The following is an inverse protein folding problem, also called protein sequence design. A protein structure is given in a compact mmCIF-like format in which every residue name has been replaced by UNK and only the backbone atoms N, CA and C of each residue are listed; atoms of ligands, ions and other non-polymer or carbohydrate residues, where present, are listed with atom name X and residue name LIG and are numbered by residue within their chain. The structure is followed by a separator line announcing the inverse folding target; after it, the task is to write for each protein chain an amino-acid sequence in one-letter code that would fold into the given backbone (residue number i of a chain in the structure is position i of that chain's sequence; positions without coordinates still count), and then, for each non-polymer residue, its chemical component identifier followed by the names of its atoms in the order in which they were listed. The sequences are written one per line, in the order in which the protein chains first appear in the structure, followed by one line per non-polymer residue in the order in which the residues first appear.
data_IF_506883096499
#
_entry.id   IF_506883096499
#
_cell.length_a   1.000
_cell.length_b   1.000
_cell.length_c   1.000
_cell.angle_alpha   90.00
_cell.angle_beta   90.00
_cell.angle_gamma   90.00
#
_symmetry.space_group_name_H-M   'P 1'
#
loop_
_entity.id
_entity.type
_entity.pdbx_description
1 polymer ?
#
# COMPACT_ATOMS: atom_id res chain seq x y z
N UNK A 1 30.08 -8.81 5.39
CA UNK A 1 29.61 -7.09 4.80
C UNK A 1 28.79 -7.34 3.36
N UNK A 2 27.29 -6.67 3.55
CA UNK A 2 26.02 -6.30 2.68
C UNK A 2 24.92 -7.01 3.11
N UNK A 3 24.22 -6.87 4.23
CA UNK A 3 22.86 -6.99 3.81
C UNK A 3 22.32 -7.30 2.73
N UNK A 4 20.92 -7.59 3.41
CA UNK A 4 19.30 -7.53 2.96
C UNK A 4 18.31 -7.99 3.71
N UNK A 5 18.02 -7.87 5.24
CA UNK A 5 16.88 -7.41 5.51
C UNK A 5 15.85 -7.12 4.44
N UNK A 6 14.93 -7.52 3.88
CA UNK A 6 13.58 -6.58 3.52
C UNK A 6 13.16 -6.72 4.34
N UNK A 7 12.33 -5.54 4.88
CA UNK A 7 11.39 -5.05 5.71
C UNK A 7 9.73 -5.30 4.76
N UNK A 8 8.97 -5.98 5.18
CA UNK A 8 8.12 -6.54 4.33
C UNK A 8 7.23 -7.26 5.24
N UNK A 9 6.07 -7.37 5.73
CA UNK A 9 5.14 -8.30 6.61
C UNK A 9 4.81 -9.16 5.62
N UNK A 10 5.69 -10.10 4.91
CA UNK A 10 5.81 -11.16 4.36
C UNK A 10 4.85 -12.28 5.78
N UNK A 11 3.97 -12.52 5.83
CA UNK A 11 3.54 -13.68 6.67
C UNK A 11 4.34 -14.74 5.51
N UNK A 12 5.57 -14.96 5.79
CA UNK A 12 5.67 -16.80 5.30
C UNK A 12 5.36 -17.69 6.51
N UNK A 13 4.32 -19.01 6.01
CA UNK A 13 4.01 -19.20 7.08
C UNK A 13 4.98 -20.59 7.63
N UNK A 14 5.98 -19.92 8.41
CA UNK A 14 7.22 -20.30 8.96
C UNK A 14 7.46 -21.03 10.09
N UNK A 15 6.22 -21.54 10.71
CA UNK A 15 6.58 -22.56 11.65
C UNK A 15 5.72 -23.95 11.64
N UNK A 16 6.73 -25.35 10.61
CA UNK A 16 6.11 -26.61 10.87
C UNK A 16 6.43 -27.22 12.11
N UNK A 17 5.61 -27.96 12.69
CA UNK A 17 5.80 -28.17 14.17
C UNK A 17 6.83 -29.26 14.40
N UNK A 18 8.02 -28.70 15.53
CA UNK A 18 8.85 -29.57 15.42
C UNK A 18 8.29 -30.54 16.34
N UNK A 19 9.29 -32.08 16.26
CA UNK A 19 9.09 -32.93 17.01
C UNK A 19 9.41 -33.31 18.75
N UNK A 20 8.97 -33.40 19.21
CA UNK A 20 9.61 -33.61 20.58
C UNK A 20 10.71 -35.07 20.43
N UNK A 21 11.99 -34.22 21.23
CA UNK A 21 13.13 -34.88 21.00
C UNK A 21 12.83 -36.04 22.23
N UNK A 22 12.69 -37.11 21.80
CA UNK A 22 12.90 -38.27 22.85
C UNK A 22 14.26 -38.51 23.01
N UNK A 23 14.46 -38.36 24.46
CA UNK A 23 15.30 -38.98 25.05
C UNK A 23 15.65 -40.02 25.11
N UNK A 24 16.92 -41.01 24.59
CA UNK A 24 16.23 -42.29 25.08
C UNK A 24 18.16 -42.60 25.04
N UNK A 25 18.67 -43.06 26.03
CA UNK A 25 19.88 -44.21 26.44
C UNK A 25 20.59 -45.02 25.49
N UNK A 26 21.90 -44.60 25.56
CA UNK A 26 22.35 -45.24 24.18
C UNK A 26 23.26 -46.55 24.43
N UNK A 27 22.78 -47.34 23.62
CA UNK A 27 23.57 -48.35 23.00
C UNK A 27 23.95 -48.35 21.74
N UNK A 28 25.51 -49.02 22.15
CA UNK A 28 26.36 -48.39 20.50
C UNK A 28 25.60 -49.29 19.36
N UNK A 29 24.81 -48.12 18.36
CA UNK A 29 24.10 -48.89 17.25
C UNK A 29 25.16 -48.95 16.27
N UNK A 30 24.79 -49.76 15.22
CA UNK A 30 25.60 -50.23 14.55
C UNK A 30 25.18 -48.92 12.96
N UNK A 31 26.44 -48.09 12.60
CA UNK A 31 26.16 -46.72 11.54
C UNK A 31 25.13 -46.76 10.77
N UNK A 32 25.09 -48.04 9.89
CA UNK A 32 23.92 -48.14 8.80
C UNK A 32 22.57 -49.00 9.35
N UNK A 33 21.74 -48.43 10.83
CA UNK A 33 20.89 -48.91 11.48
C UNK A 33 19.74 -48.34 10.63
N UNK A 34 18.60 -48.45 10.62
CA UNK A 34 17.20 -47.47 9.84
C UNK A 34 17.59 -46.45 11.22
N UNK A 35 17.17 -46.73 12.24
CA UNK A 35 17.28 -46.08 13.67
C UNK A 35 18.21 -44.81 13.03
N UNK A 36 19.44 -44.93 13.16
CA UNK A 36 20.59 -44.18 12.89
C UNK A 36 20.62 -43.33 11.75
N UNK A 37 20.25 -43.62 10.24
CA UNK A 37 19.67 -43.19 9.83
C UNK A 37 18.85 -42.09 9.54
N UNK A 38 17.78 -42.22 10.63
CA UNK A 38 16.42 -41.22 10.61
C UNK A 38 17.16 -40.24 11.66
N UNK A 39 17.90 -40.22 12.73
CA UNK A 39 18.90 -39.31 13.40
C UNK A 39 19.51 -38.83 12.55
N UNK A 40 20.42 -38.84 11.62
CA UNK A 40 20.89 -38.08 11.05
C UNK A 40 20.28 -37.55 10.01
N UNK A 41 19.03 -38.11 9.47
CA UNK A 41 18.00 -37.10 8.12
C UNK A 41 17.44 -35.86 9.23
N UNK A 42 17.27 -35.66 10.20
CA UNK A 42 16.53 -35.57 12.01
C UNK A 42 17.95 -34.02 11.76
N UNK A 43 18.78 -34.71 11.77
CA UNK A 43 20.30 -33.85 12.15
C UNK A 43 20.35 -32.73 11.00
N UNK A 44 20.19 -33.29 9.81
CA UNK A 44 20.24 -32.61 8.17
C UNK A 44 19.42 -31.72 8.43
N UNK A 45 18.12 -31.70 8.76
CA UNK A 45 17.22 -30.88 8.75
C UNK A 45 16.87 -29.72 9.52
N UNK A 46 17.36 -30.03 11.18
CA UNK A 46 17.72 -29.09 12.30
C UNK A 46 18.77 -28.03 11.44
N UNK A 47 19.53 -28.40 10.72
CA UNK A 47 20.58 -28.01 10.31
C UNK A 47 20.35 -27.16 8.81
N UNK A 48 19.28 -27.35 8.35
CA UNK A 48 18.61 -26.63 7.47
C UNK A 48 19.36 -27.22 5.82
N UNK A 49 20.41 -28.41 6.21
CA UNK A 49 20.33 -29.45 5.09
C UNK A 49 19.49 -29.94 4.71
N UNK A 50 18.16 -29.19 3.97
CA UNK A 50 17.02 -30.40 3.68
C UNK A 50 17.33 -31.59 2.38
N UNK A 51 18.64 -30.80 1.20
CA UNK A 51 18.45 -31.84 0.32
C UNK A 51 19.18 -33.00 0.93
N UNK A 52 20.16 -33.06 1.91
CA UNK A 52 20.95 -34.23 1.98
C UNK A 52 19.77 -35.05 3.24
N UNK A 53 19.17 -33.89 4.27
CA UNK A 53 17.90 -34.52 4.60
C UNK A 53 16.99 -35.75 3.70
N UNK A 54 16.87 -35.00 2.47
CA UNK A 54 15.45 -36.04 1.34
C UNK A 54 16.76 -37.06 1.05
N UNK A 55 17.55 -36.97 0.88
CA UNK A 55 18.54 -37.71 -0.01
C UNK A 55 18.92 -39.64 1.03
N UNK A 56 18.96 -38.87 2.23
CA UNK A 56 18.91 -40.26 3.45
C UNK A 56 17.37 -40.76 3.52
N UNK A 57 16.26 -39.87 3.64
CA UNK A 57 15.21 -40.26 3.72
C UNK A 57 14.02 -40.77 2.65
N UNK A 58 15.06 -40.79 1.25
CA UNK A 58 14.74 -41.12 -0.13
C UNK A 58 15.33 -42.85 0.30
N UNK A 59 16.24 -42.89 0.68
CA UNK A 59 16.99 -44.84 0.63
C UNK A 59 16.66 -45.23 2.01
N UNK A 60 16.27 -44.69 2.92
CA UNK A 60 15.41 -44.72 4.18
C UNK A 60 14.22 -45.34 3.98
N UNK A 61 13.39 -44.74 3.51
CA UNK A 61 12.11 -45.20 2.94
C UNK A 61 11.68 -46.26 1.93
N UNK A 62 12.77 -46.41 1.37
CA UNK A 62 13.25 -48.03 0.55
C UNK A 62 13.56 -49.08 1.69
N UNK A 63 13.69 -48.97 2.02
CA UNK A 63 14.59 -49.97 3.55
C UNK A 63 13.32 -50.38 4.72
N UNK A 64 12.28 -49.37 5.03
CA UNK A 64 11.51 -49.09 5.71
C UNK A 64 10.08 -49.09 5.05
N UNK A 65 9.50 -49.71 4.28
CA UNK A 65 8.48 -48.72 3.86
C UNK A 65 7.25 -48.53 4.36
N UNK A 66 6.34 -47.90 4.87
CA UNK A 66 5.31 -47.51 5.38
C UNK A 66 5.73 -47.12 7.07
N UNK A 67 6.86 -46.92 7.41
CA UNK A 67 7.44 -46.02 8.61
C UNK A 67 6.71 -44.84 8.81
N UNK A 68 6.29 -44.49 9.73
CA UNK A 68 5.60 -43.16 10.05
C UNK A 68 6.17 -42.18 9.79
N UNK A 69 7.70 -42.14 10.81
CA UNK A 69 8.64 -40.96 11.21
C UNK A 69 9.24 -41.34 10.00
N UNK A 70 9.86 -41.79 9.30
CA UNK A 70 9.89 -41.51 7.87
C UNK A 70 8.79 -40.81 7.21
N UNK A 71 7.85 -40.69 6.63
CA UNK A 71 6.82 -40.57 5.66
C UNK A 71 6.67 -38.98 6.60
N UNK A 72 6.34 -38.59 7.88
CA UNK A 72 6.48 -37.67 8.52
C UNK A 72 7.57 -36.97 8.51
N UNK A 73 8.77 -36.91 8.27
CA UNK A 73 9.86 -36.45 8.47
C UNK A 73 10.27 -36.06 6.99
N UNK A 74 9.97 -36.66 5.97
CA UNK A 74 9.90 -36.43 4.35
C UNK A 74 8.82 -35.28 3.91
N UNK A 75 7.80 -35.43 4.58
CA UNK A 75 6.70 -34.50 4.80
C UNK A 75 7.61 -33.14 5.08
N UNK A 76 7.98 -33.19 6.45
CA UNK A 76 8.33 -31.64 6.96
C UNK A 76 9.67 -31.16 6.17
N UNK A 77 10.51 -31.56 5.40
CA UNK A 77 11.50 -31.56 3.91
C UNK A 77 11.27 -31.20 3.24
N UNK A 78 10.44 -32.13 2.23
CA UNK A 78 9.81 -30.94 1.73
C UNK A 78 9.20 -29.98 1.37
N UNK A 79 8.49 -29.56 2.23
CA UNK A 79 8.03 -28.68 2.67
C UNK A 79 8.87 -27.57 2.74
N UNK A 80 10.16 -27.78 3.55
CA UNK A 80 11.17 -26.94 3.78
C UNK A 80 11.64 -26.13 2.35
N UNK A 81 11.52 -27.55 1.83
CA UNK A 81 12.17 -27.38 0.22
C UNK A 81 11.56 -26.52 -0.87
N UNK A 82 10.17 -26.11 -0.20
CA UNK A 82 8.89 -25.66 -1.24
C UNK A 82 8.34 -26.58 -2.15
N UNK A 83 8.53 -27.55 -1.66
CA UNK A 83 8.20 -28.70 -2.98
C UNK A 83 6.57 -29.05 -2.07
N UNK A 84 5.54 -28.41 -1.96
CA UNK A 84 4.83 -28.55 -0.97
C UNK A 84 3.71 -29.37 -1.72
N UNK A 85 3.63 -29.83 -2.89
CA UNK A 85 2.98 -31.19 -3.55
C UNK A 85 3.55 -32.42 -3.12
N UNK A 86 4.98 -32.73 -2.84
CA UNK A 86 5.63 -33.88 -2.41
C UNK A 86 5.60 -33.68 -0.81
N UNK A 87 5.25 -32.61 -0.46
CA UNK A 87 4.68 -32.62 1.43
C UNK A 87 3.89 -32.98 1.30
N UNK A 88 2.50 -32.88 0.60
CA UNK A 88 1.10 -33.34 1.01
C UNK A 88 1.03 -34.88 0.51
N UNK A 89 2.07 -35.31 0.09
CA UNK A 89 1.66 -37.00 -0.43
C UNK A 89 2.54 -37.56 0.78
N UNK A 90 3.18 -36.97 1.09
CA UNK A 90 4.02 -37.54 2.35
C UNK A 90 3.10 -37.29 3.55
N UNK A 91 2.94 -36.23 4.29
CA UNK A 91 1.86 -35.88 4.50
C UNK A 91 0.43 -36.88 4.77
N UNK A 92 -0.15 -36.47 3.86
CA UNK A 92 -1.52 -38.20 3.49
C UNK A 92 -0.49 -39.29 3.71
N UNK A 93 0.43 -40.06 3.96
CA UNK A 93 0.61 -41.18 3.92
C UNK A 93 0.53 -41.59 5.50
N UNK A 94 1.68 -40.48 6.31
CA UNK A 94 1.78 -40.34 7.58
C UNK A 94 0.66 -40.06 8.47
N UNK A 95 -0.40 -39.54 8.02
CA UNK A 95 -1.52 -39.36 8.78
C UNK A 95 -2.67 -40.84 8.34
N UNK A 96 -2.24 -41.57 7.15
CA UNK A 96 -3.20 -42.79 7.47
C UNK A 96 -2.58 -43.81 8.59
N UNK A 97 -1.36 -43.89 8.74
CA UNK A 97 -0.90 -44.59 9.55
C UNK A 97 -0.82 -44.09 11.13
N UNK A 98 -0.98 -42.71 10.97
CA UNK A 98 -1.56 -41.46 12.69
C UNK A 98 -2.54 -40.92 12.62
N UNK A 99 -4.26 -41.27 12.31
CA UNK A 99 -5.11 -40.41 11.85
C UNK A 99 -5.51 -39.32 12.60
N UNK A 100 -5.05 -39.36 14.00
CA UNK A 100 -5.15 -38.64 15.27
C UNK A 100 -3.93 -37.30 15.41
N UNK A 101 -2.91 -37.37 14.67
CA UNK A 101 -2.26 -36.29 14.67
C UNK A 101 -2.50 -35.15 13.87
N UNK A 102 -2.88 -33.86 15.16
CA UNK A 102 -3.20 -32.90 14.81
C UNK A 102 -2.06 -31.85 14.56
N UNK A 103 -1.05 -32.19 15.00
CA UNK A 103 0.51 -31.53 13.76
C UNK A 103 0.67 -31.26 12.44
N UNK A 104 0.05 -33.26 11.95
CA UNK A 104 0.53 -33.72 10.58
C UNK A 104 -0.42 -32.79 9.84
N UNK A 105 -2.19 -32.91 10.40
CA UNK A 105 -3.21 -31.79 9.67
C UNK A 105 -2.93 -30.73 9.27
N UNK A 106 -2.11 -30.32 10.41
CA UNK A 106 -1.79 -29.10 10.78
C UNK A 106 -0.33 -28.80 9.19
N UNK A 107 0.57 -28.99 9.67
CA UNK A 107 1.42 -29.59 8.22
C UNK A 107 1.01 -29.35 6.75
N UNK A 108 -0.03 -31.17 6.73
CA UNK A 108 -0.28 -30.78 5.43
C UNK A 108 -1.18 -29.63 5.00
N UNK A 109 -2.25 -28.96 6.04
CA UNK A 109 -3.52 -27.77 5.69
C UNK A 109 -2.14 -26.57 4.92
N UNK A 110 -1.08 -26.45 6.37
CA UNK A 110 0.06 -25.46 5.70
C UNK A 110 0.45 -25.67 4.08
N UNK A 111 0.84 -26.92 3.56
CA UNK A 111 1.24 -27.28 2.67
C UNK A 111 0.00 -26.89 1.28
N UNK A 112 -1.19 -27.15 1.86
CA UNK A 112 -2.32 -27.13 0.59
C UNK A 112 -2.22 -25.54 0.49
N UNK A 113 -2.51 -24.81 1.55
CA UNK A 113 -2.11 -23.28 1.55
C UNK A 113 -1.21 -22.53 0.28
N UNK A 114 -0.16 -23.14 0.67
CA UNK A 114 1.32 -22.66 -0.15
C UNK A 114 0.74 -23.12 -1.72
N UNK A 115 -0.34 -23.87 -1.94
CA UNK A 115 -0.47 -24.70 -2.97
C UNK A 115 -1.76 -24.05 -3.71
N UNK A 116 -1.90 -23.17 -2.68
CA UNK A 116 -3.77 -22.22 -3.06
C UNK A 116 -4.71 -22.97 -2.83
N UNK A 117 -4.66 -24.18 -2.18
CA UNK A 117 -5.90 -24.77 -1.61
C UNK A 117 -6.48 -24.58 -0.64
N UNK A 118 -7.39 -23.47 -0.84
CA UNK A 118 -7.52 -23.34 0.76
C UNK A 118 -8.48 -23.77 1.25
N UNK A 119 -9.72 -23.70 0.38
CA UNK A 119 -11.08 -24.94 0.62
C UNK A 119 -10.07 -26.50 1.30
N UNK A 120 -9.34 -27.07 0.79
CA UNK A 120 -8.59 -28.61 1.67
C UNK A 120 -7.27 -28.01 2.71
N UNK A 121 -7.09 -27.01 2.20
CA UNK A 121 -6.43 -26.29 3.99
C UNK A 121 -7.30 -26.46 4.81
N UNK A 122 -8.25 -25.59 4.74
CA UNK A 122 -9.34 -25.00 5.98
C UNK A 122 -9.81 -26.42 6.54
N UNK A 123 -10.45 -27.22 5.43
CA UNK A 123 -10.72 -28.38 6.32
C UNK A 123 -9.76 -29.50 6.79
N UNK A 124 -8.49 -29.36 6.44
CA UNK A 124 -7.14 -30.03 7.85
C UNK A 124 -7.27 -29.38 9.02
N UNK A 125 -7.41 -27.67 8.67
CA UNK A 125 -7.01 -26.98 9.92
C UNK A 125 -8.12 -27.24 10.97
N UNK A 126 -9.68 -27.20 10.63
CA UNK A 126 -10.80 -27.48 11.56
C UNK A 126 -10.48 -29.46 11.73
N UNK A 127 -10.14 -30.04 11.56
CA UNK A 127 -9.89 -31.23 11.78
C UNK A 127 -8.85 -31.63 12.68
N UNK A 128 -7.35 -30.49 12.71
CA UNK A 128 -6.47 -30.39 13.32
C UNK A 128 -6.68 -29.62 14.55
N UNK A 129 -8.06 -28.98 14.83
CA UNK A 129 -8.91 -27.96 15.44
C UNK A 129 -9.30 -28.84 16.72
N UNK A 130 -10.30 -29.60 15.72
CA UNK A 130 -11.04 -30.64 16.66
C UNK A 130 -10.64 -32.14 17.42
N UNK A 131 -9.28 -32.33 16.95
CA UNK A 131 -8.27 -33.31 18.05
C UNK A 131 -7.82 -32.89 19.07
N UNK A 132 -7.34 -31.29 19.18
CA UNK A 132 -6.54 -30.77 19.53
C UNK A 132 -6.86 -29.44 19.93
N UNK A 133 -7.94 -29.04 20.61
CA UNK A 133 -8.78 -27.71 20.50
C UNK A 133 -7.31 -26.58 21.48
N UNK A 134 -6.70 -26.68 22.15
CA UNK A 134 -6.38 -26.02 23.24
C UNK A 134 -4.27 -26.19 22.30
N UNK A 135 -4.24 -26.34 21.09
CA UNK A 135 -2.78 -26.76 20.69
C UNK A 135 -2.55 -25.41 20.49
N UNK A 136 -1.27 -24.89 20.81
CA UNK A 136 -0.64 -23.45 20.44
C UNK A 136 -0.53 -23.23 18.98
N UNK A 137 0.25 -24.56 18.13
CA UNK A 137 0.67 -24.30 16.87
C UNK A 137 -0.99 -24.65 16.15
N UNK A 138 -1.59 -25.16 16.26
CA UNK A 138 -2.82 -26.00 15.72
C UNK A 138 -3.23 -24.07 15.68
N UNK A 139 -3.87 -23.69 16.79
CA UNK A 139 -5.01 -22.03 16.74
C UNK A 139 -3.92 -21.46 15.98
N UNK A 140 -2.73 -21.05 16.25
CA UNK A 140 -1.91 -20.17 15.80
C UNK A 140 -1.60 -19.81 14.32
N UNK A 141 -1.42 -21.52 13.38
CA UNK A 141 -1.12 -21.87 12.12
C UNK A 141 -2.50 -21.17 11.52
N UNK A 142 -3.82 -22.02 11.83
CA UNK A 142 -5.05 -21.91 11.60
C UNK A 142 -5.57 -20.21 11.78
N UNK A 143 -5.26 -19.67 12.90
CA UNK A 143 -5.39 -18.32 12.55
C UNK A 143 -4.51 -17.04 11.79
N UNK A 144 -3.31 -17.70 11.57
CA UNK A 144 -2.62 -17.08 10.59
C UNK A 144 -3.11 -17.10 8.80
N UNK A 145 -3.45 -18.35 8.37
CA UNK A 145 -4.29 -18.65 7.49
C UNK A 145 -5.26 -18.12 7.38
N UNK A 146 -6.27 -17.49 8.14
CA UNK A 146 -7.60 -16.66 7.99
C UNK A 146 -6.96 -15.41 7.48
N UNK A 147 -5.85 -14.76 8.14
CA UNK A 147 -5.41 -13.09 8.48
C UNK A 147 -4.86 -13.46 6.90
N UNK A 148 -3.91 -14.49 6.70
CA UNK A 148 -3.76 -13.83 5.22
C UNK A 148 -4.56 -14.06 4.14
N UNK A 149 -5.57 -14.86 3.73
CA UNK A 149 -6.39 -14.67 3.13
C UNK A 149 -7.65 -13.89 3.20
N UNK A 150 -7.45 -12.81 3.98
CA UNK A 150 -8.02 -11.31 4.34
C UNK A 150 -9.16 -11.39 4.95
N UNK A 151 -9.33 -12.83 5.74
CA UNK A 151 -10.15 -12.61 6.69
C UNK A 151 -10.03 -12.83 7.96
N UNK A 152 -9.61 -11.51 8.44
CA UNK A 152 -9.26 -11.18 9.89
C UNK A 152 -10.14 -11.67 10.91
N UNK A 153 -11.64 -11.21 10.51
CA UNK A 153 -12.50 -11.82 11.67
C UNK A 153 -12.47 -12.93 12.01
N UNK A 154 -12.48 -14.25 11.15
CA UNK A 154 -11.94 -15.72 11.21
C UNK A 154 -10.89 -15.94 12.14
N UNK A 155 -10.07 -15.36 12.10
CA UNK A 155 -8.21 -15.42 12.22
C UNK A 155 -8.69 -15.45 14.03
N UNK A 156 -9.28 -14.01 14.32
CA UNK A 156 -9.52 -13.82 15.68
C UNK A 156 -9.73 -14.85 16.89
N UNK A 157 -10.74 -15.84 16.91
CA UNK A 157 -11.13 -17.01 17.57
C UNK A 157 -10.09 -17.47 17.80
N UNK A 158 -8.74 -18.33 16.87
CA UNK A 158 -8.00 -19.21 17.07
C UNK A 158 -6.83 -18.57 17.43
N UNK A 159 -6.14 -17.58 17.19
CA UNK A 159 -4.79 -16.61 17.80
C UNK A 159 -5.39 -16.48 18.95
N UNK A 160 -6.61 -16.01 19.51
CA UNK A 160 -7.14 -15.76 20.95
C UNK A 160 -6.43 -17.12 21.76
N UNK A 161 -7.26 -18.54 20.88
CA UNK A 161 -6.84 -19.85 21.86
C UNK A 161 -5.45 -19.75 21.55
N UNK A 162 -4.67 -19.58 20.71
CA UNK A 162 -3.35 -19.18 20.77
C UNK A 162 -2.92 -19.19 21.72
N UNK A 163 -3.15 -17.85 22.09
CA UNK A 163 -2.33 -16.45 22.65
C UNK A 163 -2.36 -16.94 24.34
N UNK A 164 -3.49 -18.11 24.61
CA UNK A 164 -4.16 -18.13 26.03
C UNK A 164 -3.38 -19.13 25.98
N UNK A 165 -3.29 -19.65 25.38
CA UNK A 165 -2.15 -21.48 25.72
C UNK A 165 -0.63 -21.27 25.37
N UNK A 166 -0.35 -19.51 25.13
CA UNK A 166 0.98 -19.01 25.51
C UNK A 166 0.90 -17.62 25.27
N UNK A 167 0.52 -17.62 26.22
CA UNK A 167 0.30 -15.75 26.79
C UNK A 167 1.86 -14.76 26.30
N UNK A 168 2.91 -15.45 26.52
CA UNK A 168 4.27 -14.58 26.38
C UNK A 168 4.85 -14.97 24.41
N UNK A 169 3.77 -15.82 23.61
CA UNK A 169 4.18 -15.54 22.58
C UNK A 169 4.04 -14.28 21.99
N UNK A 170 5.11 -13.71 21.03
CA UNK A 170 5.51 -12.16 20.74
C UNK A 170 4.26 -12.40 18.96
N UNK A 171 5.02 -13.32 18.56
CA UNK A 171 4.70 -13.60 17.35
C UNK A 171 3.13 -13.98 17.13
N UNK A 172 2.49 -14.89 17.63
CA UNK A 172 1.06 -14.62 17.82
C UNK A 172 -0.09 -13.49 18.69
N UNK A 173 0.83 -12.88 18.88
CA UNK A 173 0.21 -11.52 20.07
C UNK A 173 0.62 -10.55 19.17
N UNK A 174 1.37 -10.77 18.05
CA UNK A 174 1.36 -9.23 16.99
C UNK A 174 0.52 -9.18 15.96
N UNK A 175 0.08 -10.89 15.47
CA UNK A 175 -1.10 -11.48 14.48
C UNK A 175 -2.01 -11.20 15.02
N UNK A 176 -2.51 -11.33 15.98
CA UNK A 176 -3.95 -11.45 17.15
C UNK A 176 -4.09 -9.77 16.79
N UNK A 177 -3.16 -8.95 17.28
CA UNK A 177 -3.44 -7.47 17.21
C UNK A 177 -3.29 -6.49 15.54
N UNK A 178 -2.44 -7.37 14.78
CA UNK A 178 -2.83 -7.06 13.39
C UNK A 178 -4.18 -7.49 12.75
N UNK A 179 -4.85 -8.82 13.06
CA UNK A 179 -6.08 -9.21 13.33
C UNK A 179 -7.06 -8.46 13.22
N UNK A 180 -6.93 -8.05 14.60
CA UNK A 180 -7.86 -6.81 15.31
C UNK A 180 -7.89 -5.50 14.81
N UNK A 181 -6.49 -4.74 14.51
CA UNK A 181 -6.81 -3.57 13.66
C UNK A 181 -7.52 -3.69 12.33
N UNK A 182 -7.12 -4.83 11.30
CA UNK A 182 -8.12 -5.29 9.97
C UNK A 182 -9.34 -5.52 10.67
N UNK A 183 -10.08 -6.06 11.65
CA UNK A 183 -11.34 -6.36 11.65
C UNK A 183 -11.77 -5.12 12.21
N UNK A 184 -11.15 -3.57 12.07
CA UNK A 184 -11.88 -2.40 12.96
C UNK A 184 -11.90 -2.72 14.41
N UNK A 185 -11.38 -3.38 15.34
CA UNK A 185 -11.66 -3.78 16.97
C UNK A 185 -10.33 -3.15 17.13
N UNK A 186 -10.36 -1.84 17.22
CA UNK A 186 -9.19 -0.75 17.53
C UNK A 186 -8.87 -0.79 19.25
N UNK A 187 -9.81 -0.91 19.61
CA UNK A 187 -9.22 -1.10 20.98
C UNK A 187 -8.92 -2.20 21.66
N UNK A 188 -9.25 -3.82 21.15
CA UNK A 188 -8.99 -4.87 21.12
C UNK A 188 -7.13 -4.76 21.04
N UNK A 189 -6.72 -4.19 19.49
CA UNK A 189 -5.42 -4.23 19.44
C UNK A 189 -5.01 -3.17 19.89
N UNK A 190 -5.22 -2.25 20.47
CA UNK A 190 -4.75 -1.31 21.75
C UNK A 190 -4.07 -2.13 22.93
N UNK A 191 -4.97 -2.84 23.09
CA UNK A 191 -5.04 -3.30 24.64
C UNK A 191 -3.97 -4.82 24.23
N UNK A 192 -3.67 -5.37 23.07
CA UNK A 192 -2.84 -6.23 22.73
C UNK A 192 -1.39 -5.89 22.72
N UNK A 193 -1.31 -4.82 21.46
CA UNK A 193 -0.19 -3.75 21.30
C UNK A 193 0.23 -3.23 22.59
N UNK A 194 -0.43 -2.95 23.47
CA UNK A 194 0.09 -2.82 25.00
C UNK A 194 0.96 -3.57 25.71
N UNK A 195 0.43 -4.73 25.54
CA UNK A 195 0.61 -6.29 25.87
C UNK A 195 2.17 -7.09 25.30
N UNK A 196 2.03 -6.56 24.29
CA UNK A 196 3.37 -7.04 23.56
C UNK A 196 4.74 -5.82 23.68
N UNK A 197 4.11 -4.83 23.89
CA UNK A 197 5.45 -3.55 24.29
C UNK A 197 5.98 -3.91 25.42
N UNK A 198 5.76 -4.17 26.62
CA UNK A 198 5.81 -4.42 28.02
C UNK A 198 7.00 -6.00 27.81
N UNK A 199 6.43 -6.84 26.60
CA UNK A 199 7.45 -8.06 26.09
C UNK A 199 8.52 -7.43 25.75
N UNK A 200 8.98 -6.78 24.60
CA UNK A 200 9.74 -5.72 23.20
C UNK A 200 8.78 -5.16 22.89
N UNK A 201 9.70 -3.86 23.28
CA UNK A 201 9.50 -2.44 22.91
C UNK A 201 10.18 -2.51 21.17
N UNK A 202 9.43 -2.36 20.92
CA UNK A 202 9.39 -2.43 18.81
C UNK A 202 8.81 -1.38 18.00
N UNK A 203 9.56 -1.32 16.90
CA UNK A 203 8.86 -0.55 16.00
C UNK A 203 7.91 -0.93 15.27
N UNK A 204 7.47 -1.94 14.92
CA UNK A 204 6.48 -2.43 14.45
C UNK A 204 4.98 -2.18 15.26
N UNK A 205 5.24 -2.46 16.84
CA UNK A 205 4.42 -1.87 17.25
C UNK A 205 3.58 -0.39 17.92
N UNK A 206 4.87 0.05 17.70
CA UNK A 206 4.67 1.50 17.63
C UNK A 206 3.86 2.21 16.23
N UNK A 207 4.51 1.75 15.12
CA UNK A 207 3.23 1.74 14.06
C UNK A 207 2.02 1.01 13.72
N UNK A 208 1.67 0.13 14.50
CA UNK A 208 0.23 -0.75 14.61
C UNK A 208 0.07 0.55 15.39
N UNK A 209 0.25 0.77 16.44
CA UNK A 209 -0.24 1.64 17.20
C UNK A 209 -1.15 3.16 16.88
N UNK A 210 -0.08 3.63 15.68
CA UNK A 210 -0.01 4.48 15.18
C UNK A 210 -1.33 4.79 13.98
N UNK A 211 -1.52 3.66 13.64
CA UNK A 211 -2.77 3.12 12.42
C UNK A 211 -3.95 3.23 13.18
N UNK A 212 -4.32 2.76 14.85
CA UNK A 212 -4.98 2.53 15.58
C UNK A 212 -5.25 4.19 16.50
N UNK A 213 -4.75 4.35 16.05
CA UNK A 213 -4.67 5.41 17.02
C UNK A 213 -5.49 6.70 15.83
N UNK A 214 -4.37 6.79 14.83
CA UNK A 214 -5.67 7.19 13.51
C UNK A 214 -6.62 6.78 13.10
N UNK A 215 -7.27 5.95 13.30
CA UNK A 215 -8.46 5.14 12.80
C UNK A 215 -9.64 5.64 13.80
N UNK A 216 -9.14 5.82 15.14
CA UNK A 216 -10.14 6.60 16.09
C UNK A 216 -10.24 7.93 16.06
N UNK A 217 -9.34 8.90 14.99
CA UNK A 217 -9.32 10.51 14.94
C UNK A 217 -8.29 11.23 16.12
N UNK A 218 -7.40 10.16 16.69
CA UNK A 218 -6.70 10.55 18.02
C UNK A 218 -5.37 11.36 17.17
N UNK A 219 -5.46 12.07 16.42
CA UNK A 219 -4.25 12.28 15.57
C UNK A 219 -2.87 12.64 15.94
N UNK A 220 -2.86 13.41 16.92
CA UNK A 220 -2.22 14.10 17.76
C UNK A 220 -1.00 12.94 18.56
N UNK A 221 -2.12 11.74 19.17
CA UNK A 221 -1.40 10.32 19.69
C UNK A 221 -0.74 9.37 18.44
N UNK A 222 -1.32 9.34 17.32
CA UNK A 222 -0.63 8.86 16.03
C UNK A 222 0.22 9.15 15.55
N UNK A 223 0.49 10.26 15.44
CA UNK A 223 1.39 10.77 14.88
C UNK A 223 2.71 11.11 15.73
N UNK A 224 2.48 10.85 17.35
CA UNK A 224 3.43 10.71 18.12
C UNK A 224 3.78 9.24 18.15
N UNK A 225 3.48 8.25 18.03
CA UNK A 225 3.34 6.53 17.77
C UNK A 225 4.19 6.78 16.25
N UNK A 226 3.76 7.22 15.33
CA UNK A 226 4.58 7.11 14.48
C UNK A 226 6.20 8.14 14.23
N UNK A 227 6.19 8.47 14.97
CA UNK A 227 7.32 9.48 15.39
C UNK A 227 8.46 8.36 15.99
N UNK A 228 7.75 7.39 16.84
CA UNK A 228 8.12 6.70 17.82
C UNK A 228 9.24 5.28 16.65
N UNK A 229 8.03 4.60 15.69
CA UNK A 229 8.09 4.30 14.89
C UNK A 229 9.25 4.25 13.96
N UNK A 230 9.55 5.42 13.58
CA UNK A 230 10.42 6.25 12.06
C UNK A 230 11.99 6.87 12.84
N UNK A 231 11.62 6.55 14.61
CA UNK A 231 12.83 7.18 15.10
C UNK A 231 13.79 5.41 15.60
N UNK A 232 12.76 4.74 16.26
CA UNK A 232 13.65 3.30 16.68
C UNK A 232 14.37 2.35 14.63
N UNK A 233 13.45 2.79 14.34
CA UNK A 233 13.69 2.18 12.66
C UNK A 233 13.34 3.17 12.08
N UNK A 234 14.00 3.62 11.19
CA UNK A 234 14.09 5.18 10.08
C UNK A 234 14.03 4.12 8.64
N UNK A 235 13.17 3.58 8.58
CA UNK A 235 12.57 2.76 7.58
C UNK A 235 12.15 3.73 6.25
N UNK A 236 12.02 3.55 4.97
CA UNK A 236 11.26 4.25 4.02
C UNK A 236 9.67 4.72 4.38
N UNK A 237 9.21 3.46 5.18
CA UNK A 237 7.50 3.33 5.31
C UNK A 237 7.23 3.79 6.23
N UNK A 238 7.78 3.74 7.74
CA UNK A 238 7.93 4.90 8.65
C UNK A 238 8.13 6.06 8.37
N UNK A 239 8.92 6.32 8.13
CA UNK A 239 9.09 7.74 7.63
C UNK A 239 8.23 8.26 6.64
N UNK A 240 7.49 7.35 5.82
CA UNK A 240 6.03 8.18 4.68
C UNK A 240 5.07 8.05 5.88
N UNK A 241 4.80 7.28 6.56
CA UNK A 241 3.57 6.88 7.78
C UNK A 241 3.69 8.57 8.36
N UNK A 242 5.07 8.57 9.23
CA UNK A 242 4.79 9.78 10.10
C UNK A 242 4.72 11.19 9.08
N UNK A 243 5.39 11.16 8.54
CA UNK A 243 5.06 12.30 7.54
C UNK A 243 3.80 12.71 6.68
N UNK A 244 2.85 11.66 6.80
CA UNK A 244 1.75 11.75 5.79
C UNK A 244 0.61 11.96 6.84
N UNK A 245 0.78 11.68 8.27
CA UNK A 245 0.14 11.69 9.42
C UNK A 245 0.03 13.46 9.39
N UNK A 246 1.18 14.05 9.41
CA UNK A 246 1.38 15.05 9.34
C UNK A 246 0.66 15.76 8.63
N UNK A 247 1.24 15.69 7.34
CA UNK A 247 0.13 16.19 6.17
C UNK A 247 -1.05 16.02 6.31
N UNK A 248 -1.79 15.19 6.18
CA UNK A 248 -3.18 15.17 6.31
C UNK A 248 -3.70 16.22 7.74
N UNK A 249 -3.15 16.02 8.64
CA UNK A 249 -3.54 17.09 9.96
C UNK A 249 -2.99 18.78 9.59
N UNK A 250 -2.52 19.03 8.62
CA UNK A 250 -2.39 20.16 8.42
C UNK A 250 -0.72 20.63 8.54
N UNK A 251 0.22 19.87 9.39
CA UNK A 251 0.96 20.35 10.31
C UNK A 251 2.15 20.59 9.24
N UNK A 252 1.90 21.23 7.84
CA UNK A 252 2.90 21.29 6.67
C UNK A 252 4.39 21.48 7.35
N UNK A 253 4.80 22.63 7.94
CA UNK A 253 6.22 22.44 8.48
C UNK A 253 7.01 21.26 9.12
N UNK A 254 6.69 20.84 10.06
CA UNK A 254 6.63 19.52 10.51
C UNK A 254 7.07 17.88 9.63
N UNK A 255 6.40 18.66 8.71
CA UNK A 255 5.64 17.47 7.18
C UNK A 255 6.92 17.69 6.18
N UNK A 256 7.31 18.98 6.07
CA UNK A 256 8.44 19.35 5.12
C UNK A 256 9.69 18.41 5.77
N UNK A 257 10.15 18.75 7.02
CA UNK A 257 10.90 18.18 8.52
C UNK A 257 11.49 17.03 7.79
N UNK A 258 9.97 16.11 7.87
CA UNK A 258 10.12 14.62 8.42
C UNK A 258 10.32 14.27 6.61
N UNK A 259 9.88 14.35 5.54
CA UNK A 259 9.82 14.47 4.20
C UNK A 259 11.30 14.62 3.48
N UNK A 260 11.91 16.02 4.11
CA UNK A 260 13.53 16.21 3.66
C UNK A 260 14.08 15.56 4.10
N UNK A 261 14.63 15.11 4.88
CA UNK A 261 15.03 13.94 6.02
C UNK A 261 14.51 12.26 5.38
N UNK A 262 13.83 11.94 4.88
CA UNK A 262 13.08 11.34 4.21
C UNK A 262 13.82 11.01 2.71
N UNK A 263 13.55 12.02 2.42
CA UNK A 263 14.33 12.36 0.75
C UNK A 263 15.77 11.89 1.14
N UNK A 264 16.59 12.60 1.39
CA UNK A 264 17.92 12.76 1.78
C UNK A 264 18.38 11.34 2.33
N UNK A 265 17.73 10.16 2.69
CA UNK A 265 17.70 9.61 3.19
C UNK A 265 17.37 8.15 2.19
N UNK A 266 15.99 8.77 1.53
CA UNK A 266 15.93 7.87 0.04
C UNK A 266 15.69 8.44 -0.92
N UNK A 267 16.76 8.70 -1.59
CA UNK A 267 16.70 10.00 -2.96
C UNK A 267 15.67 9.34 -3.65
N UNK A 268 15.64 7.97 -4.31
CA UNK A 268 14.92 7.24 -5.16
C UNK A 268 13.62 6.62 -4.65
N UNK A 269 13.01 7.55 -3.61
CA UNK A 269 11.73 6.96 -3.34
C UNK A 269 11.11 8.33 -3.85
N UNK A 270 10.17 7.47 -4.74
CA UNK A 270 8.91 8.73 -5.31
C UNK A 270 7.77 8.98 -4.41
N UNK A 271 7.62 8.06 -3.28
CA UNK A 271 6.31 8.72 -2.51
C UNK A 271 6.71 9.95 -1.59
N UNK A 272 8.17 9.87 -1.18
CA UNK A 272 8.96 10.61 -0.34
C UNK A 272 8.61 11.87 -0.82
N UNK A 273 9.39 12.19 -2.24
CA UNK A 273 9.44 13.55 -3.14
C UNK A 273 8.03 13.88 -3.63
N UNK A 274 7.30 12.99 -3.80
CA UNK A 274 5.62 13.39 -3.75
C UNK A 274 5.27 13.90 -2.41
N UNK A 275 5.48 13.33 -1.25
CA UNK A 275 5.02 13.80 0.48
C UNK A 275 5.74 15.08 0.34
N UNK A 276 7.14 15.22 -0.26
CA UNK A 276 7.77 16.51 0.27
C UNK A 276 6.80 17.49 -0.80
N UNK A 277 7.00 17.61 -1.92
CA UNK A 277 6.09 18.52 -2.83
C UNK A 277 5.04 18.83 -2.15
N UNK A 278 3.97 17.95 -1.72
CA UNK A 278 2.45 17.99 -1.47
C UNK A 278 2.75 19.11 -0.04
N UNK A 279 3.77 18.78 1.07
CA UNK A 279 3.73 19.68 2.33
C UNK A 279 4.48 21.12 1.61
N UNK A 280 4.85 21.30 0.69
CA UNK A 280 5.51 22.64 0.17
C UNK A 280 5.03 23.58 -0.58
N UNK A 281 3.65 22.64 -1.46
CA UNK A 281 2.37 23.24 -1.90
C UNK A 281 1.10 23.50 -0.63
N UNK A 282 1.04 22.78 0.00
CA UNK A 282 0.34 23.29 1.16
C UNK A 282 0.40 24.42 2.46
N UNK A 283 1.86 24.25 2.13
CA UNK A 283 2.55 25.59 3.23
C UNK A 283 2.80 26.88 2.37
N UNK A 284 2.33 26.68 1.02
CA UNK A 284 2.55 27.93 -0.31
C UNK A 284 3.47 28.42 -0.44
N UNK A 285 4.95 26.81 -0.19
CA UNK A 285 5.84 27.39 -1.25
C UNK A 285 6.13 26.52 -2.49
N UNK A 286 5.89 27.24 -3.14
CA UNK A 286 5.47 26.69 -4.47
C UNK A 286 6.52 26.39 -5.26
N UNK A 287 7.25 27.67 -5.23
CA UNK A 287 8.71 27.68 -5.84
C UNK A 287 9.86 25.97 -5.82
N UNK A 288 9.48 25.96 -4.38
CA UNK A 288 10.05 24.78 -3.79
C UNK A 288 9.80 23.32 -3.85
N UNK A 289 8.00 23.47 -3.99
CA UNK A 289 7.25 22.40 -4.24
C UNK A 289 7.04 21.96 -5.90
N UNK A 290 6.97 22.79 -6.98
CA UNK A 290 7.74 23.00 -8.36
C UNK A 290 8.93 21.76 -8.30
N UNK A 291 9.84 22.09 -7.76
CA UNK A 291 11.29 21.62 -7.75
C UNK A 291 11.27 19.95 -7.53
N UNK A 292 10.46 19.62 -6.07
CA UNK A 292 10.09 18.50 -5.70
C UNK A 292 9.51 17.68 -6.66
N UNK A 293 8.36 18.02 -6.56
CA UNK A 293 7.04 17.65 -8.00
C UNK A 293 7.80 17.18 -9.56
N UNK A 294 9.04 18.02 -9.82
CA UNK A 294 9.63 17.87 -11.01
C UNK A 294 10.31 16.33 -11.12
N UNK A 295 11.23 16.69 -9.58
CA UNK A 295 11.58 15.14 -9.55
C UNK A 295 11.10 14.38 -9.51
N UNK A 296 9.73 14.13 -8.59
CA UNK A 296 9.37 12.80 -8.71
C UNK A 296 8.44 12.58 -9.71
N UNK A 297 8.06 13.96 -10.69
CA UNK A 297 7.97 12.87 -12.30
C UNK A 297 9.33 12.12 -13.01
N UNK A 298 10.53 12.78 -12.65
CA UNK A 298 11.63 12.09 -13.03
C UNK A 298 11.92 10.59 -12.46
N UNK A 299 11.69 10.59 -11.51
CA UNK A 299 11.50 8.73 -10.43
C UNK A 299 10.20 8.24 -11.22
N UNK A 300 9.07 8.44 -11.67
CA UNK A 300 8.18 8.04 -12.23
C UNK A 300 7.69 8.37 -13.47
N UNK A 301 8.01 8.60 -14.60
CA UNK A 301 7.74 9.51 -15.68
C UNK A 301 6.42 8.86 -15.77
N UNK A 302 5.86 7.89 -15.76
CA UNK A 302 4.95 7.13 -16.53
C UNK A 302 3.27 7.62 -15.17
N UNK A 303 3.96 7.85 -13.61
CA UNK A 303 2.73 7.94 -12.98
C UNK A 303 1.85 9.36 -13.30
N UNK A 304 0.66 9.45 -12.87
CA UNK A 304 0.10 10.80 -13.17
C UNK A 304 -0.39 11.47 -11.97
N UNK A 305 0.05 11.07 -10.67
CA UNK A 305 -0.35 11.91 -9.77
C UNK A 305 0.65 12.59 -9.37
N UNK A 306 2.35 12.46 -8.94
CA UNK A 306 3.24 13.56 -9.05
C UNK A 306 2.20 14.74 -10.36
N UNK A 307 1.98 14.44 -11.56
CA UNK A 307 1.70 15.58 -12.40
C UNK A 307 0.18 16.57 -12.07
N UNK A 308 -0.43 15.85 -11.62
CA UNK A 308 -1.62 16.68 -11.37
C UNK A 308 -0.99 17.82 -9.93
N UNK A 309 -0.65 17.57 -9.22
CA UNK A 309 0.06 18.21 -7.95
C UNK A 309 1.20 19.49 -8.58
N UNK A 310 1.81 19.43 -9.56
CA UNK A 310 2.93 19.62 -10.56
C UNK A 310 1.86 20.66 -11.04
N UNK A 311 1.29 19.99 -11.81
CA UNK A 311 0.12 20.95 -12.47
C UNK A 311 -0.94 22.49 -11.76
N UNK A 312 -1.37 22.17 -10.14
CA UNK A 312 -1.80 22.91 -9.66
C UNK A 312 -0.31 23.50 -8.83
N UNK A 313 0.75 23.24 -8.43
CA UNK A 313 2.01 24.41 -8.06
C UNK A 313 1.61 25.36 -9.19
N UNK A 314 2.07 24.54 -10.42
CA UNK A 314 2.92 25.94 -11.64
C UNK A 314 1.78 26.68 -11.71
N UNK A 315 0.38 27.02 -11.37
CA UNK A 315 -0.42 27.59 -11.29
C UNK A 315 0.10 28.88 -10.43
N UNK A 316 0.90 28.71 -9.29
CA UNK A 316 0.91 29.23 -8.58
C UNK A 316 2.25 29.89 -8.72
N UNK A 317 3.77 29.32 -9.12
CA UNK A 317 4.74 29.74 -9.58
C UNK A 317 5.19 29.35 -10.96
N UNK A 318 5.75 29.95 -11.88
CA UNK A 318 6.41 29.64 -13.39
C UNK A 318 7.75 29.78 -13.62
N UNK A 319 8.44 29.95 -12.09
CA UNK A 319 10.10 30.25 -12.36
C UNK A 319 10.83 29.10 -13.16
N UNK A 320 10.04 28.11 -13.05
CA UNK A 320 10.76 26.64 -13.81
C UNK A 320 9.96 26.40 -15.34
N UNK A 321 9.46 27.02 -15.83
CA UNK A 321 8.73 27.16 -16.72
C UNK A 321 9.30 25.93 -17.72
N UNK A 322 10.53 26.51 -18.44
CA UNK A 322 11.23 25.46 -19.25
C UNK A 322 11.11 24.20 -18.84
N UNK A 323 11.28 23.41 -17.39
CA UNK A 323 11.86 22.21 -16.77
C UNK A 323 10.35 21.64 -16.49
N UNK A 324 9.45 22.08 -16.24
CA UNK A 324 7.72 21.84 -15.96
C UNK A 324 7.43 21.52 -17.25
N UNK A 325 7.06 22.60 -18.49
CA UNK A 325 6.72 22.25 -20.06
C UNK A 325 7.24 20.82 -20.44
N UNK A 326 8.60 20.55 -20.11
CA UNK A 326 9.82 19.39 -20.58
C UNK A 326 8.81 18.06 -20.03
N UNK A 327 9.09 17.81 -19.00
CA UNK A 327 7.84 16.79 -17.87
C UNK A 327 6.19 16.85 -18.71
N UNK A 328 5.96 17.95 -18.60
CA UNK A 328 4.32 17.55 -18.72
C UNK A 328 4.45 16.88 -20.42
N UNK A 329 5.46 17.59 -21.48
CA UNK A 329 5.46 16.84 -22.84
C UNK A 329 5.66 15.52 -23.13
N UNK A 330 6.85 15.20 -21.97
CA UNK A 330 7.25 13.47 -21.95
C UNK A 330 6.16 12.62 -21.47
N UNK A 331 5.10 13.34 -20.61
CA UNK A 331 4.17 12.48 -19.62
C UNK A 331 3.01 12.15 -21.00
N UNK A 332 2.63 13.28 -22.06
CA UNK A 332 1.84 13.41 -22.80
C UNK A 332 2.11 12.61 -24.16
N UNK A 333 3.44 12.28 -24.40
CA UNK A 333 3.97 11.24 -25.43
C UNK A 333 4.32 9.93 -24.65
N UNK A 334 3.69 9.77 -23.43
CA UNK A 334 3.83 8.70 -23.05
C UNK A 334 2.68 7.64 -22.94
N UNK A 335 1.56 9.01 -22.55
CA UNK A 335 -0.05 8.63 -22.57
C UNK A 335 -0.52 8.84 -23.84
N UNK A 336 -0.69 8.59 -24.72
CA UNK A 336 -1.19 9.72 -25.85
C UNK A 336 -2.30 9.52 -25.78
N UNK A 337 -3.35 8.58 -25.23
CA UNK A 337 -4.68 8.08 -25.37
C UNK A 337 -4.78 9.07 -24.01
N UNK A 338 -4.36 9.75 -23.00
CA UNK A 338 -4.55 10.10 -21.63
C UNK A 338 -5.08 11.71 -21.80
N UNK A 339 -6.16 11.79 -21.73
CA UNK A 339 -7.18 13.54 -22.00
C UNK A 339 -6.07 13.93 -21.18
N UNK A 340 -5.88 13.75 -20.12
CA UNK A 340 -5.60 14.14 -18.41
C UNK A 340 -4.00 14.63 -18.98
N UNK A 341 -3.03 14.17 -19.52
CA UNK A 341 -2.01 13.93 -19.86
C UNK A 341 -2.33 15.42 -21.25
N UNK A 342 -2.77 15.58 -22.07
CA UNK A 342 -2.77 16.09 -22.93
C UNK A 342 -3.43 17.35 -22.39
N UNK A 343 -4.14 17.87 -21.71
CA UNK A 343 -4.44 19.13 -20.77
C UNK A 343 -3.61 19.65 -20.30
N UNK A 344 -2.80 18.78 -19.25
CA UNK A 344 -1.61 19.82 -18.21
C UNK A 344 -0.74 20.12 -18.94
N UNK A 345 -0.33 19.26 -19.99
CA UNK A 345 0.53 20.05 -20.90
C UNK A 345 0.30 21.43 -22.28
N UNK A 346 -1.28 21.45 -22.49
CA UNK A 346 -1.45 22.63 -22.64
C UNK A 346 -1.70 23.77 -21.95
N UNK A 347 -2.06 22.98 -20.37
CA UNK A 347 -1.90 24.52 -19.29
C UNK A 347 -0.57 24.96 -19.03
N UNK A 348 0.53 24.00 -19.00
CA UNK A 348 1.96 24.27 -18.67
C UNK A 348 2.14 25.11 -19.85
N UNK A 349 1.66 24.81 -21.24
CA UNK A 349 2.25 25.98 -22.39
C UNK A 349 1.83 27.28 -22.01
N UNK A 350 0.41 27.33 -22.15
CA UNK A 350 -0.11 28.53 -21.69
C UNK A 350 -0.06 29.25 -20.66
N UNK A 351 0.43 28.56 -19.18
CA UNK A 351 0.76 29.21 -18.04
C UNK A 351 1.90 29.77 -18.03
N UNK A 352 3.22 29.13 -18.84
CA UNK A 352 4.04 29.07 -18.54
C UNK A 352 5.19 30.13 -18.83
N UNK A 353 4.56 31.09 -19.78
CA UNK A 353 5.50 32.16 -20.76
C UNK A 353 4.70 33.35 -20.66
N UNK A 354 4.04 33.90 -19.38
CA UNK A 354 3.65 35.52 -19.78
C UNK A 354 5.40 36.00 -19.70
N UNK A 355 5.39 36.31 -21.27
CA UNK A 355 6.21 37.75 -21.52
C UNK A 355 6.61 37.83 -23.07
N UNK A 356 6.83 37.08 -23.91
CA UNK A 356 7.41 37.24 -25.03
C UNK A 356 7.11 36.18 -26.02
N UNK A 357 6.05 36.38 -27.12
CA UNK A 357 5.59 35.83 -28.63
C UNK A 357 4.72 34.67 -27.97
N UNK A 358 3.81 34.71 -28.01
CA UNK A 358 2.90 34.08 -27.51
C UNK A 358 2.06 33.39 -28.34
N UNK A 359 1.75 33.35 -29.76
CA UNK A 359 1.58 32.81 -30.75
C UNK A 359 1.43 31.60 -31.16
N UNK A 360 2.37 31.16 -31.18
CA UNK A 360 2.59 29.36 -31.44
C UNK A 360 2.60 28.67 -30.12
N UNK A 361 2.60 29.21 -29.13
CA UNK A 361 2.66 28.32 -27.71
C UNK A 361 0.69 27.95 -27.51
N UNK A 362 0.16 29.44 -27.84
CA UNK A 362 -1.16 29.26 -27.55
C UNK A 362 -2.31 28.65 -28.56
N UNK A 363 -1.42 28.50 -29.73
CA UNK A 363 -1.80 27.97 -30.75
C UNK A 363 -1.99 26.02 -30.03
N UNK A 364 -0.56 25.97 -29.79
CA UNK A 364 -0.11 24.61 -29.50
C UNK A 364 -1.13 23.81 -28.30
N UNK A 365 -1.36 25.34 -27.18
CA UNK A 365 -1.87 24.80 -26.07
C UNK A 365 -3.65 24.43 -26.19
N UNK A 366 -4.25 25.56 -27.59
CA UNK A 366 -5.75 25.04 -28.12
C UNK A 366 -5.75 23.55 -28.67
N UNK A 367 -4.54 22.93 -29.14
CA UNK A 367 -5.06 22.19 -29.84
C UNK A 367 -4.78 20.99 -29.18
N UNK A 368 -3.78 21.58 -27.93
CA UNK A 368 -3.67 20.18 -27.08
C UNK A 368 -5.39 19.67 -25.98
N UNK A 369 -5.98 21.19 -25.76
CA UNK A 369 -7.22 21.73 -25.15
C UNK A 369 -8.46 20.62 -26.20
N UNK A 370 -8.61 20.85 -27.36
CA UNK A 370 -9.26 20.42 -28.40
C UNK A 370 -8.79 18.27 -28.25
N UNK A 371 -8.01 18.36 -28.20
CA UNK A 371 -7.43 16.87 -27.94
C UNK A 371 -7.96 16.25 -26.56
N UNK A 372 -7.71 17.10 -25.40
CA UNK A 372 -8.12 16.49 -24.26
C UNK A 372 -9.82 16.22 -24.13
N UNK A 373 -10.14 17.24 -24.69
CA UNK A 373 -11.87 16.98 -24.64
C UNK A 373 -12.45 15.99 -25.64
N UNK A 374 -11.31 15.79 -27.35
CA UNK A 374 -11.80 14.46 -27.52
C UNK A 374 -11.35 13.36 -26.63
N UNK A 375 -10.27 13.29 -26.30
CA UNK A 375 -10.18 11.68 -25.36
C UNK A 375 -10.93 11.74 -24.64
N UNK A 376 -11.36 12.94 -23.73
CA UNK A 376 -12.32 12.63 -22.49
C UNK A 376 -13.49 13.72 -22.71
N UNK A 377 -14.53 13.50 -23.48
CA UNK A 377 -15.63 14.49 -23.56
C UNK A 377 -16.35 15.27 -22.27
N UNK A 378 -16.45 14.34 -21.16
CA UNK A 378 -16.87 14.67 -19.99
C UNK A 378 -16.08 15.43 -19.01
N UNK A 379 -15.04 16.25 -19.63
CA UNK A 379 -13.90 16.31 -18.84
C UNK A 379 -14.00 18.26 -18.84
N UNK A 380 -14.57 18.11 -17.76
CA UNK A 380 -15.17 19.88 -17.55
C UNK A 380 -14.37 20.72 -17.01
N UNK A 381 -12.89 20.66 -16.88
CA UNK A 381 -11.91 21.52 -16.69
C UNK A 381 -11.34 21.70 -18.20
N UNK A 382 -11.02 20.93 -18.38
CA UNK A 382 -10.40 21.31 -20.20
C UNK A 382 -11.52 21.87 -20.96
N UNK A 383 -12.73 21.88 -20.66
CA UNK A 383 -13.62 23.12 -21.62
C UNK A 383 -13.76 24.22 -21.04
N UNK A 384 -13.69 24.55 -19.56
CA UNK A 384 -13.08 25.69 -19.04
C UNK A 384 -12.00 26.04 -19.43
N UNK A 385 -10.48 25.50 -19.48
CA UNK A 385 -9.39 26.09 -20.03
C UNK A 385 -9.51 26.56 -21.12
N UNK A 386 -10.40 25.84 -22.28
CA UNK A 386 -10.76 26.37 -23.31
C UNK A 386 -11.06 27.42 -23.83
N UNK A 387 -12.47 27.62 -23.13
CA UNK A 387 -13.18 29.00 -22.68
C UNK A 387 -12.43 29.77 -22.01
N UNK A 388 -11.70 29.91 -21.69
CA UNK A 388 -10.60 30.66 -20.85
C UNK A 388 -9.49 31.52 -21.72
N UNK A 389 -8.79 30.33 -22.75
CA UNK A 389 -7.95 30.86 -23.64
C UNK A 389 -8.50 31.45 -24.79
N UNK A 390 -9.83 31.30 -25.52
CA UNK A 390 -10.89 31.66 -26.06
C UNK A 390 -10.99 33.42 -25.95
N UNK A 391 -11.31 33.26 -24.52
CA UNK A 391 -11.59 34.29 -24.16
C UNK A 391 -10.28 35.57 -23.90
N UNK A 392 -9.62 35.04 -23.28
CA UNK A 392 -8.07 36.10 -23.54
C UNK A 392 -7.81 36.28 -25.09
N UNK A 393 -8.07 35.50 -25.93
CA UNK A 393 -8.11 35.79 -27.56
C UNK A 393 -8.97 36.80 -27.87
N UNK A 394 -10.07 37.18 -27.19
CA UNK A 394 -11.67 37.84 -26.85
C UNK A 394 -12.18 37.29 -28.31
N UNK A 395 -11.88 36.18 -28.37
CA UNK A 395 -12.76 35.20 -29.26
C UNK A 395 -14.05 34.89 -28.54
N UNK A 396 -15.17 35.76 -27.60
CA UNK A 396 -16.37 35.38 -26.99
C UNK A 396 -17.20 34.46 -27.28
N UNK A 397 -17.28 34.73 -28.18
CA UNK A 397 -18.68 33.71 -29.47
C UNK A 397 -18.28 32.40 -29.32
N UNK A 398 -17.06 31.90 -29.66
CA UNK A 398 -16.26 31.20 -29.20
C UNK A 398 -16.20 30.25 -27.91
N UNK A 399 -15.66 31.41 -26.78
CA UNK A 399 -15.85 30.71 -25.47
C UNK A 399 -17.32 30.39 -24.93
N UNK A 400 -17.79 30.83 -25.16
CA UNK A 400 -19.51 30.65 -24.79
C UNK A 400 -19.96 29.60 -24.47
N UNK A 401 -20.06 28.72 -25.75
CA UNK A 401 -20.50 27.52 -25.90
C UNK A 401 -19.54 26.25 -25.00
N UNK A 402 -18.37 26.80 -25.10
CA UNK A 402 -17.37 25.74 -24.01
C UNK A 402 -17.85 25.97 -22.78
N UNK A 403 -17.63 27.26 -22.00
CA UNK A 403 -18.23 27.57 -20.71
C UNK A 403 -19.13 26.75 -20.51
N UNK A 404 -20.36 26.70 -21.37
CA UNK A 404 -21.67 26.18 -21.09
C UNK A 404 -21.69 24.74 -20.76
N UNK A 405 -20.52 23.93 -21.98
CA UNK A 405 -20.46 22.67 -21.73
C UNK A 405 -19.74 22.35 -20.38
N UNK A 406 -18.77 23.17 -20.19
CA UNK A 406 -17.71 22.59 -18.78
C UNK A 406 -19.45 22.88 -17.45
N UNK A 407 -20.16 24.26 -17.30
CA UNK A 407 -21.04 23.99 -16.19
C UNK A 407 -22.11 23.40 -16.78
N UNK A 408 -22.48 22.69 -17.79
CA UNK A 408 -22.90 21.27 -17.94
C UNK A 408 -22.70 20.09 -16.75
N UNK A 409 -21.36 19.69 -17.79
CA UNK A 409 -20.32 18.62 -17.32
C UNK A 409 -20.08 18.54 -15.13
N UNK A 410 -19.87 19.99 -14.73
CA UNK A 410 -19.89 20.37 -13.74
C UNK A 410 -20.31 21.45 -13.24
N UNK A 411 -21.69 21.17 -12.44
CA UNK A 411 -22.36 22.85 -11.86
C UNK A 411 -21.47 23.43 -10.91
N UNK A 412 -20.28 22.97 -10.01
CA UNK A 412 -20.00 23.61 -9.31
C UNK A 412 -18.73 24.77 -9.73
N UNK A 413 -18.42 24.81 -10.52
CA UNK A 413 -17.61 25.31 -11.31
C UNK A 413 -17.57 27.16 -11.43
N UNK A 414 -17.78 27.28 -10.34
CA UNK A 414 -18.18 28.50 -9.90
C UNK A 414 -17.19 29.69 -10.65
N UNK A 415 -15.63 29.61 -11.22
CA UNK A 415 -15.30 30.37 -12.01
C UNK A 415 -15.95 30.24 -13.37
N UNK A 416 -16.86 29.50 -13.83
CA UNK A 416 -16.97 28.84 -15.44
C UNK A 416 -18.06 30.20 -15.34
N UNK A 417 -19.01 30.03 -14.30
CA UNK A 417 -19.99 30.90 -14.29
C UNK A 417 -19.63 32.34 -14.15
N UNK A 418 -18.69 33.01 -13.72
CA UNK A 418 -18.41 33.97 -13.28
C UNK A 418 -17.81 34.74 -14.53
N UNK A 419 -16.59 33.72 -15.26
CA UNK A 419 -15.96 33.89 -16.61
C UNK A 419 -17.08 34.10 -17.95
N UNK A 420 -17.92 33.34 -17.76
CA UNK A 420 -19.12 33.05 -18.99
C UNK A 420 -20.16 34.60 -18.53
N UNK A 421 -20.61 34.69 -17.83
CA UNK A 421 -21.10 36.34 -17.80
C UNK A 421 -20.16 37.10 -17.80
N UNK A 422 -18.74 37.62 -17.65
CA UNK A 422 -17.92 38.55 -18.70
C UNK A 422 -17.98 38.12 -19.93
N UNK A 423 -18.19 37.02 -20.41
CA UNK A 423 -17.71 37.11 -21.94
C UNK A 423 -19.41 37.10 -22.49
N UNK A 424 -20.24 36.75 -21.65
CA UNK A 424 -21.89 37.77 -22.02
C UNK A 424 -21.90 39.00 -21.89
N UNK A 425 -20.97 39.80 -21.10
CA UNK A 425 -20.89 41.34 -21.18
C UNK A 425 -20.53 41.97 -22.88
N UNK A 426 -19.36 41.27 -22.80
CA UNK A 426 -18.32 41.73 -23.87
C UNK A 426 -19.17 41.22 -25.25
N UNK A 427 -20.72 40.23 -25.15
CA UNK A 427 -21.47 40.26 -26.57
C UNK A 427 -22.37 40.77 -26.11
N UNK A 428 -22.44 41.78 -25.36
CA UNK A 428 -23.26 43.09 -25.04
C UNK A 428 -24.81 42.00 -24.43
N UNK A 429 -24.82 40.95 -24.03
CA UNK A 429 -25.90 40.40 -23.47
C UNK A 429 -26.16 40.45 -21.82
N UNK A 430 -26.46 41.64 -21.23
CA UNK A 430 -26.68 41.87 -19.74
C UNK A 430 -27.45 41.32 -19.13
N UNK A 431 -28.53 40.64 -19.38
CA UNK A 431 -29.65 40.08 -18.61
C UNK A 431 -29.38 38.26 -18.34
N UNK A 432 -28.16 37.69 -19.62
CA UNK A 432 -27.80 36.31 -19.25
C UNK A 432 -26.61 36.69 -18.15
N UNK A 433 -25.56 37.68 -18.46
CA UNK A 433 -23.61 37.98 -17.31
C UNK A 433 -24.50 38.04 -16.11
N UNK A 434 -26.17 38.79 -15.99
CA UNK A 434 -26.37 39.34 -14.50
C UNK A 434 -27.02 37.92 -13.77
N UNK A 435 -27.12 36.91 -14.72
CA UNK A 435 -27.62 35.03 -14.39
C UNK A 435 -26.63 34.99 -13.69
N UNK A 436 -25.69 34.63 -14.67
CA UNK A 436 -24.48 33.76 -14.47
C UNK A 436 -23.48 34.16 -13.34
N UNK A 437 -23.69 35.81 -12.71
CA UNK A 437 -22.70 36.64 -11.65
C UNK A 437 -23.50 35.62 -10.74
N UNK A 438 -24.91 36.09 -10.66
CA UNK A 438 -25.78 35.75 -9.44
C UNK A 438 -25.99 34.09 -8.80
N UNK A 439 -25.49 33.38 -9.57
CA UNK A 439 -25.14 31.77 -9.20
C UNK A 439 -23.85 31.75 -9.33
N UNK A 440 -22.94 32.08 -9.70
CA UNK A 440 -21.19 32.14 -9.35
C UNK A 440 -21.28 33.32 -7.74
N UNK A 441 -22.39 33.94 -7.58
CA UNK A 441 -22.57 34.70 -5.74
C UNK A 441 -22.40 33.24 -4.84
N UNK A 442 -23.86 32.40 -5.58
CA UNK A 442 -23.91 31.73 -4.64
C UNK A 442 -23.35 30.43 -4.32
N UNK A 443 -22.55 30.04 -5.31
CA UNK A 443 -21.46 28.79 -5.19
C UNK A 443 -20.70 29.37 -4.14
N UNK A 444 -20.15 30.59 -4.17
CA UNK A 444 -18.73 31.23 -4.00
C UNK A 444 -19.21 31.41 -2.50
N UNK A 445 -19.87 31.16 -1.78
CA UNK A 445 -20.84 31.53 -0.66
C UNK A 445 -20.57 30.09 0.14
N UNK A 446 -21.36 28.69 -0.85
CA UNK A 446 -21.50 27.63 -0.10
C UNK A 446 -19.81 27.48 -0.33
N UNK A 447 -18.87 27.05 -1.64
CA UNK A 447 -17.64 26.96 -1.20
C UNK A 447 -16.74 27.45 -0.41
N UNK A 448 -17.20 28.49 0.46
CA UNK A 448 -16.25 29.04 1.07
C UNK A 448 -16.64 28.23 2.49
N UNK A 449 -17.39 27.09 2.79
CA UNK A 449 -17.48 26.55 3.80
C UNK A 449 -16.70 25.05 2.74
N UNK A 450 -17.09 24.78 1.85
CA UNK A 450 -16.42 23.44 1.38
C UNK A 450 -14.69 23.74 1.70
N UNK A 451 -13.75 23.36 2.96
CA UNK A 451 -12.82 23.35 3.24
C UNK A 451 -12.33 21.75 2.86
N UNK A 452 -13.11 21.22 3.19
CA UNK A 452 -12.79 19.81 2.62
C UNK A 452 -12.12 18.94 1.84
N UNK A 453 -12.05 20.02 0.25
CA UNK A 453 -11.94 19.57 -0.98
C UNK A 453 -10.14 19.59 -0.78
N UNK A 454 -9.76 20.51 -0.46
CA UNK A 454 -8.18 20.41 -0.10
C UNK A 454 -7.46 18.81 1.07
N UNK A 455 -7.87 18.57 1.71
CA UNK A 455 -8.19 17.53 2.85
C UNK A 455 -8.29 15.84 1.72
N UNK A 456 -9.57 15.97 0.33
CA UNK A 456 -9.04 15.10 0.11
C UNK A 456 -8.48 14.40 -0.98
N UNK A 457 -7.77 15.63 -1.80
CA UNK A 457 -6.40 15.66 -2.66
C UNK A 457 -5.64 14.60 -1.77
N UNK A 458 -4.79 15.40 -0.55
CA UNK A 458 -4.06 14.61 0.45
C UNK A 458 -4.53 13.26 0.91
N UNK A 459 -5.80 13.24 1.21
CA UNK A 459 -6.28 12.07 1.67
C UNK A 459 -6.40 10.78 0.07
N UNK A 460 -6.52 11.58 -0.75
CA UNK A 460 -6.49 10.44 -2.07
C UNK A 460 -5.18 9.95 -1.88
N UNK A 461 -3.92 11.09 -2.55
CA UNK A 461 -2.39 10.50 -1.88
C UNK A 461 -2.16 9.75 -1.13
N UNK A 462 -2.23 10.11 0.03
CA UNK A 462 -1.73 9.46 1.14
C UNK A 462 -2.44 7.38 1.04
N UNK A 463 -3.74 7.53 0.92
CA UNK A 463 -4.29 6.19 0.67
C UNK A 463 -3.85 5.68 -0.32
N UNK A 464 -3.53 6.38 -1.69
CA UNK A 464 -3.08 5.57 -2.89
C UNK A 464 -1.62 5.13 -2.41
N UNK A 465 -0.83 5.52 -1.85
CA UNK A 465 0.83 5.29 -1.47
C UNK A 465 0.50 4.53 -0.41
N UNK A 466 -0.16 4.38 0.78
CA UNK A 466 -0.14 3.30 1.79
C UNK A 466 -0.64 1.99 1.18
N UNK A 467 -1.63 1.79 0.43
CA UNK A 467 -2.01 0.38 -0.56
C UNK A 467 -1.31 0.11 -1.20
N UNK A 468 -0.51 0.52 -2.18
CA UNK A 468 0.46 0.43 -2.81
C UNK A 468 1.85 -0.82 -2.00
N UNK A 469 2.01 -0.80 -0.76
CA UNK A 469 2.80 -1.63 0.16
C UNK A 469 2.47 -2.71 0.45
N UNK A 470 1.06 -2.58 0.38
CA UNK A 470 0.50 -4.18 0.85
C UNK A 470 0.23 -5.42 -0.38
N UNK A 471 0.24 -5.24 -1.47
CA UNK A 471 0.57 -5.54 -2.51
C UNK A 471 1.51 -6.14 -3.81
N UNK A 472 2.29 -7.03 -2.87
CA UNK A 472 3.41 -7.76 -4.02
C UNK A 472 2.77 -8.93 -4.35
N UNK A 473 2.38 -10.07 -5.34
CA UNK A 473 1.35 -11.05 -6.10
C UNK A 473 1.99 -12.26 -4.63
#
# INVERSE_FOLDING_TARGET
MIWKLQSGSAFILSALVALPLLSWQSEPARIDSPQHQLQLAVSYYNSEHYQDAARVLEDLAQRVPGNFQVEELMGLVYSAQGKDREACLHFEKAIRLNPNSAPLRTNLAVSLARLGKNDLAEAEFKKAVETEPGNFSVNHNFGEFYARNGNAQAAIPYLRRAQQARPSSYGNGYDLALAYVRAGMWEDARQQIRALTKIKDAAELHDLMGEVEEKKGNYVAAANEYQRAAQMEPSETNIFYWGSELLLHQTWDPAIEVFSKGVERYPNSQRLVVGLGLSLFWSGRYDEAVKALVRATDLAPDDPRPYYFLSKAYQHSHNQADEVIRRFRRFAELRPQDGQAAYYYAMSLWKGKESDNNGPALEQAESLLKRAIHLSPAFAEAHLALANLYSQERKYAEAVPEYQRGIELDAKLADAYYRLGQAYVHLNRPDLAKKEFQIHDQLYRQHLADWDNRQRDVLRFVVSQRSSAGTRP
#
